data_IF_802141222036
#
_entry.id   IF_802141222036
#
_cell.length_a   1.000
_cell.length_b   1.000
_cell.length_c   1.000
_cell.angle_alpha   90.00
_cell.angle_beta   90.00
_cell.angle_gamma   90.00
#
_symmetry.space_group_name_H-M   'P 1'
#
loop_
_entity.id
_entity.type
_entity.pdbx_description
1 polymer ?
#
# COMPACT_ATOMS: atom_id res chain seq x y z
N UNK A 1 -9.77 -46.87 -6.79
CA UNK A 1 -10.32 -46.34 -6.33
C UNK A 1 -9.19 -45.10 -5.24
N UNK A 2 -8.67 -44.23 -6.15
CA UNK A 2 -8.14 -43.04 -5.07
C UNK A 2 -7.95 -42.02 -6.02
N UNK A 3 -8.14 -40.65 -5.66
CA UNK A 3 -8.54 -39.61 -6.07
C UNK A 3 -7.70 -38.45 -6.19
N UNK A 4 -7.24 -37.89 -7.78
CA UNK A 4 -5.91 -37.12 -7.90
C UNK A 4 -7.63 -35.47 -7.89
N UNK A 5 -7.32 -34.77 -7.33
CA UNK A 5 -7.62 -33.08 -7.36
C UNK A 5 -6.61 -32.70 -8.14
N UNK A 6 -7.18 -31.47 -9.24
CA UNK A 6 -6.90 -31.06 -10.03
C UNK A 6 -6.65 -29.47 -9.60
N UNK A 7 -5.12 -28.29 -9.22
CA UNK A 7 -5.06 -27.83 -9.35
C UNK A 7 -6.09 -26.57 -9.98
N UNK A 8 -7.00 -26.11 -9.49
CA UNK A 8 -7.44 -25.01 -10.44
C UNK A 8 -6.25 -23.58 -9.33
N UNK A 9 -5.78 -23.24 -10.30
CA UNK A 9 -4.90 -21.98 -10.24
C UNK A 9 -5.75 -20.85 -11.55
N UNK A 10 -6.67 -20.58 -10.41
CA UNK A 10 -7.20 -19.25 -11.40
C UNK A 10 -6.58 -17.89 -11.12
N UNK A 11 -5.50 -17.21 -11.78
CA UNK A 11 -5.72 -16.18 -11.73
C UNK A 11 -6.47 -15.02 -12.20
N UNK A 12 -7.25 -14.77 -10.87
CA UNK A 12 -7.51 -13.25 -11.18
C UNK A 12 -7.07 -12.17 -11.69
N UNK A 13 -6.73 -12.14 -12.68
CA UNK A 13 -6.66 -10.87 -13.68
C UNK A 13 -7.89 -9.76 -13.41
N UNK A 14 -7.96 -8.33 -12.70
CA UNK A 14 -8.74 -7.68 -12.82
C UNK A 14 -8.76 -7.35 -13.96
N UNK A 15 -9.69 -7.53 -14.56
CA UNK A 15 -10.13 -6.93 -15.86
C UNK A 15 -10.53 -5.35 -15.01
N UNK A 16 -9.95 -4.36 -15.53
CA UNK A 16 -10.64 -2.68 -15.51
C UNK A 16 -11.44 -2.99 -16.98
N UNK A 17 -12.94 -2.95 -16.52
CA UNK A 17 -13.89 -2.92 -17.95
C UNK A 17 -13.53 -0.75 -18.19
N UNK A 18 -13.42 -0.87 -18.84
CA UNK A 18 -13.31 0.61 -19.54
C UNK A 18 -14.55 0.63 -20.09
N UNK A 19 -15.17 1.80 -19.25
CA UNK A 19 -16.62 2.47 -19.55
C UNK A 19 -16.39 2.70 -21.29
N UNK A 20 -16.95 1.79 -22.00
CA UNK A 20 -17.80 2.14 -23.66
C UNK A 20 -18.11 3.55 -23.42
N UNK A 21 -17.66 4.60 -23.51
CA UNK A 21 -18.47 6.14 -24.22
C UNK A 21 -18.40 5.42 -25.56
N UNK A 22 -20.03 5.19 -25.46
CA UNK A 22 -20.38 5.83 -27.39
C UNK A 22 -20.75 6.72 -27.10
N UNK A 23 -19.75 7.66 -28.10
CA UNK A 23 -20.18 8.98 -28.80
C UNK A 23 -21.09 8.71 -29.68
N UNK A 24 -22.41 9.45 -29.13
CA UNK A 24 -23.59 9.78 -29.74
C UNK A 24 -23.18 10.45 -30.81
N UNK A 25 -23.16 10.30 -31.86
CA UNK A 25 -23.07 11.29 -33.06
C UNK A 25 -24.96 11.35 -33.19
N UNK A 26 -24.59 12.94 -32.88
CA UNK A 26 -26.37 13.72 -33.65
C UNK A 26 -25.95 14.22 -34.72
N UNK A 27 -26.98 13.36 -35.60
CA UNK A 27 -27.28 13.69 -37.27
C UNK A 27 -27.90 15.10 -37.14
N UNK A 28 -27.70 16.23 -37.84
CA UNK A 28 -28.32 17.41 -37.94
C UNK A 28 -29.32 17.50 -38.95
N UNK A 29 -30.54 17.71 -38.28
CA UNK A 29 -31.36 18.09 -39.50
C UNK A 29 -31.76 19.81 -39.70
N UNK A 30 -31.76 20.61 -40.47
CA UNK A 30 -31.89 22.00 -40.70
C UNK A 30 -32.90 22.03 -39.84
N UNK A 31 -33.92 23.15 -39.23
CA UNK A 31 -35.19 23.36 -39.18
C UNK A 31 -35.18 24.90 -39.59
N UNK A 32 -35.37 25.15 -40.95
CA UNK A 32 -36.28 26.28 -41.62
C UNK A 32 -36.61 27.06 -40.06
N UNK A 33 -36.93 28.11 -39.81
CA UNK A 33 -37.20 29.48 -39.26
C UNK A 33 -38.82 29.44 -39.64
N UNK A 34 -39.42 29.04 -38.54
CA UNK A 34 -41.20 29.57 -38.25
C UNK A 34 -41.07 31.69 -37.19
N UNK A 35 -40.74 32.11 -37.22
CA UNK A 35 -41.40 33.74 -36.91
C UNK A 35 -42.83 33.25 -35.96
N UNK A 36 -42.69 33.16 -34.89
CA UNK A 36 -43.93 33.40 -34.75
C UNK A 36 -43.78 33.89 -32.59
N UNK A 37 -44.10 34.87 -32.53
CA UNK A 37 -44.81 35.30 -31.25
C UNK A 37 -44.22 34.86 -29.74
N UNK A 38 -43.46 35.76 -29.09
CA UNK A 38 -43.42 35.51 -27.45
C UNK A 38 -44.87 35.68 -26.43
N UNK A 39 -44.89 34.26 -26.30
CA UNK A 39 -45.98 33.98 -24.99
C UNK A 39 -45.28 34.15 -23.61
N UNK A 40 -44.71 34.81 -22.70
CA UNK A 40 -44.71 34.44 -21.67
C UNK A 40 -43.77 35.28 -20.33
N UNK A 41 -43.54 36.66 -20.18
CA UNK A 41 -42.69 36.97 -19.46
C UNK A 41 -43.43 36.42 -18.22
N UNK A 42 -42.74 35.23 -17.62
CA UNK A 42 -43.71 34.77 -15.90
C UNK A 42 -43.89 36.25 -15.47
N UNK A 43 -44.11 35.94 -15.40
CA UNK A 43 -45.40 36.93 -13.72
C UNK A 43 -45.22 36.84 -12.94
N UNK A 44 -43.89 37.11 -11.85
CA UNK A 44 -43.41 37.06 -10.51
C UNK A 44 -44.63 37.82 -10.03
N UNK A 45 -45.64 37.61 -9.68
CA UNK A 45 -46.82 38.68 -8.71
C UNK A 45 -45.90 38.26 -7.39
N UNK A 46 -44.75 39.64 -7.43
CA UNK A 46 -44.59 39.98 -5.67
C UNK A 46 -45.81 40.63 -4.74
N UNK A 47 -46.65 39.45 -4.26
CA UNK A 47 -47.32 40.17 -3.02
C UNK A 47 -46.50 40.52 -1.87
N UNK A 48 -46.27 41.57 -2.05
CA UNK A 48 -46.01 42.83 -1.25
C UNK A 48 -47.04 43.29 -0.22
N UNK A 49 -47.78 42.17 0.69
CA UNK A 49 -48.44 42.63 1.27
C UNK A 49 -47.50 43.34 2.55
N UNK A 50 -47.18 44.51 2.90
CA UNK A 50 -47.00 45.15 4.01
C UNK A 50 -47.58 44.43 5.54
N UNK A 51 -46.88 43.68 6.12
CA UNK A 51 -46.72 43.47 7.42
C UNK A 51 -45.61 42.64 7.60
N UNK A 52 -44.43 42.28 8.64
CA UNK A 52 -44.07 41.86 8.99
C UNK A 52 -42.35 41.32 8.68
N UNK A 53 -41.07 42.65 7.84
CA UNK A 53 -40.19 42.34 8.49
C UNK A 53 -39.57 41.05 9.24
N UNK A 54 -39.61 39.95 9.27
CA UNK A 54 -38.94 38.97 9.85
C UNK A 54 -38.48 38.26 9.39
N UNK A 55 -37.41 37.65 9.32
CA UNK A 55 -36.60 36.12 9.49
C UNK A 55 -35.48 36.19 8.35
N UNK A 56 -34.28 37.13 8.61
CA UNK A 56 -32.82 36.34 8.56
C UNK A 56 -32.46 36.07 6.88
N UNK A 57 -32.21 37.06 5.34
CA UNK A 57 -31.02 37.34 5.24
C UNK A 57 -29.84 37.37 5.75
N UNK A 58 -29.16 36.30 6.34
CA UNK A 58 -28.37 36.18 7.08
C UNK A 58 -27.21 36.53 5.75
N UNK A 59 -26.74 38.00 5.45
CA UNK A 59 -25.64 39.00 5.01
C UNK A 59 -24.52 38.72 5.93
N UNK A 60 -24.33 38.13 5.95
CA UNK A 60 -23.02 37.98 7.06
C UNK A 60 -21.83 38.63 5.76
N UNK A 61 -20.52 39.54 6.19
CA UNK A 61 -19.78 40.28 5.54
C UNK A 61 -19.09 39.38 5.08
N UNK A 62 -18.75 39.36 3.56
CA UNK A 62 -18.05 38.01 2.86
C UNK A 62 -16.80 37.98 3.18
N UNK A 63 -16.36 38.73 4.15
CA UNK A 63 -15.40 38.56 5.59
C UNK A 63 -15.03 37.60 5.99
N UNK A 64 -16.23 36.96 6.69
CA UNK A 64 -16.11 36.37 8.17
C UNK A 64 -16.59 34.63 7.14
N UNK A 65 -17.22 34.63 5.77
CA UNK A 65 -17.40 33.25 5.18
C UNK A 65 -15.78 32.79 5.02
N UNK A 66 -15.56 33.53 3.90
CA UNK A 66 -13.93 33.33 3.44
C UNK A 66 -13.18 33.22 5.15
N UNK A 67 -13.11 33.66 6.33
CA UNK A 67 -12.22 33.13 7.24
C UNK A 67 -12.61 32.36 8.14
N UNK A 68 -13.67 31.63 7.85
CA UNK A 68 -14.27 30.41 8.39
C UNK A 68 -14.02 29.00 7.66
N UNK A 69 -13.99 29.75 6.22
CA UNK A 69 -13.70 28.96 4.97
C UNK A 69 -12.22 28.01 5.10
N UNK A 70 -11.30 29.37 5.36
CA UNK A 70 -9.92 29.27 5.41
C UNK A 70 -9.53 28.52 6.89
N UNK A 71 -10.06 28.71 7.59
CA UNK A 71 -10.27 27.88 9.06
C UNK A 71 -10.22 26.76 9.27
N UNK A 72 -11.72 26.31 8.38
CA UNK A 72 -11.85 24.82 7.95
C UNK A 72 -10.76 23.87 6.99
N UNK A 73 -10.06 24.41 6.33
CA UNK A 73 -9.10 23.84 5.31
C UNK A 73 -7.98 23.93 5.90
N UNK A 74 -7.34 25.01 6.72
CA UNK A 74 -5.58 24.73 7.60
C UNK A 74 -6.15 23.68 8.44
N UNK A 75 -6.97 24.02 9.60
CA UNK A 75 -7.13 22.61 10.27
C UNK A 75 -7.31 20.78 10.10
N UNK A 76 -8.24 20.40 8.49
CA UNK A 76 -8.19 19.69 7.85
C UNK A 76 -6.86 19.28 7.41
N UNK A 77 -5.91 20.18 6.74
CA UNK A 77 -4.49 20.32 6.38
C UNK A 77 -3.72 19.52 7.41
N UNK A 78 -3.91 20.13 8.81
CA UNK A 78 -3.14 20.09 10.16
C UNK A 78 -3.25 18.69 10.30
N UNK A 79 -4.59 18.19 10.29
CA UNK A 79 -4.94 16.75 10.75
C UNK A 79 -4.33 15.66 9.62
N UNK A 80 -4.58 15.81 8.57
CA UNK A 80 -3.56 15.30 7.28
C UNK A 80 -2.37 15.11 7.25
N UNK A 81 -2.18 16.38 8.08
CA UNK A 81 -0.29 16.48 8.48
C UNK A 81 0.42 15.21 9.23
N UNK A 82 -0.59 15.53 10.18
CA UNK A 82 -0.76 14.59 11.55
C UNK A 82 -0.59 13.53 11.33
N UNK A 83 -1.63 12.84 10.35
CA UNK A 83 -1.45 11.44 10.26
C UNK A 83 -0.34 10.80 9.39
N UNK A 84 -0.26 11.76 8.47
CA UNK A 84 0.83 11.48 7.51
C UNK A 84 2.32 11.28 8.05
N UNK A 85 2.57 12.43 9.32
CA UNK A 85 3.39 12.08 10.07
C UNK A 85 3.92 10.58 10.94
N UNK A 86 2.52 10.45 11.72
CA UNK A 86 2.51 9.42 12.40
C UNK A 86 2.38 8.45 11.16
N UNK A 87 1.65 8.00 10.07
CA UNK A 87 1.92 6.91 9.81
C UNK A 87 3.53 6.60 9.13
N UNK A 88 4.26 7.72 8.96
CA UNK A 88 5.77 7.33 8.52
C UNK A 88 6.44 7.21 9.83
N UNK A 89 6.45 7.55 11.53
CA UNK A 89 6.84 6.99 12.43
C UNK A 89 6.44 5.33 12.42
N UNK A 90 5.11 4.78 12.05
CA UNK A 90 5.07 3.64 12.04
C UNK A 90 6.05 2.71 11.11
N UNK A 91 6.17 3.50 9.66
CA UNK A 91 6.41 2.97 9.16
C UNK A 91 8.19 2.59 9.64
N UNK A 92 8.79 3.65 9.56
CA UNK A 92 10.05 3.78 10.27
C UNK A 92 10.43 2.34 11.23
N UNK A 93 9.08 2.58 12.56
CA UNK A 93 9.53 1.38 13.37
C UNK A 93 9.49 0.25 13.11
N UNK A 94 8.25 -0.04 12.01
CA UNK A 94 8.33 -1.84 11.32
C UNK A 94 9.62 -1.91 10.95
N UNK A 95 9.95 -0.89 9.84
CA UNK A 95 11.21 -1.26 9.23
C UNK A 95 12.48 -1.33 9.98
N UNK A 96 12.67 -0.55 11.03
CA UNK A 96 13.82 -0.78 11.71
C UNK A 96 13.69 -2.37 12.80
N UNK A 97 12.68 -2.44 13.08
CA UNK A 97 12.12 -3.80 13.52
C UNK A 97 12.68 -5.10 12.92
N UNK A 98 11.90 -5.07 11.49
CA UNK A 98 12.37 -5.76 10.94
C UNK A 98 13.62 -6.51 10.49
N UNK A 99 14.33 -5.19 10.20
CA UNK A 99 15.49 -5.42 9.82
C UNK A 99 16.73 -5.71 10.59
N UNK A 100 16.06 -5.24 12.38
CA UNK A 100 16.71 -5.69 12.67
C UNK A 100 16.52 -7.35 13.80
N UNK A 101 15.12 -7.80 13.54
CA UNK A 101 14.87 -9.01 13.68
C UNK A 101 15.65 -10.12 12.56
N UNK A 102 15.87 -9.94 11.04
CA UNK A 102 16.18 -10.62 10.01
C UNK A 102 18.12 -10.28 10.36
N UNK A 103 18.77 -9.57 11.11
CA UNK A 103 19.92 -9.29 11.46
C UNK A 103 20.44 -10.40 12.12
N UNK A 104 19.03 -10.25 13.42
CA UNK A 104 19.37 -11.37 14.60
C UNK A 104 19.36 -12.81 13.99
N UNK A 105 18.51 -13.14 13.13
CA UNK A 105 17.91 -14.37 12.79
C UNK A 105 19.55 -14.73 11.80
N UNK A 106 20.13 -13.87 10.80
CA UNK A 106 20.96 -14.47 10.64
C UNK A 106 21.78 -14.95 11.89
N UNK A 107 22.50 -13.34 12.63
CA UNK A 107 23.62 -13.62 13.21
C UNK A 107 23.70 -15.33 13.93
N UNK A 108 22.76 -15.91 14.19
CA UNK A 108 22.05 -17.34 14.60
C UNK A 108 22.29 -18.42 13.93
N UNK A 109 22.19 -18.05 13.33
CA UNK A 109 22.25 -18.99 11.50
C UNK A 109 23.95 -19.04 11.37
N UNK A 110 24.37 -18.30 11.41
CA UNK A 110 26.28 -17.92 11.14
C UNK A 110 26.74 -18.70 12.73
N UNK A 111 26.35 -18.35 13.56
CA UNK A 111 27.04 -18.94 14.31
C UNK A 111 26.43 -20.51 15.08
N UNK A 112 25.41 -20.86 14.31
CA UNK A 112 24.65 -22.30 14.29
C UNK A 112 25.66 -23.52 13.26
N UNK A 113 25.97 -22.61 12.19
CA UNK A 113 27.06 -23.02 11.26
C UNK A 113 28.81 -23.27 11.81
N UNK A 114 29.27 -22.32 12.22
CA UNK A 114 30.25 -22.40 12.83
C UNK A 114 30.42 -23.01 14.18
N UNK A 115 29.52 -22.89 15.10
CA UNK A 115 29.49 -24.01 16.10
C UNK A 115 29.31 -25.53 15.09
N UNK A 116 28.65 -25.98 14.51
CA UNK A 116 28.53 -27.05 13.69
C UNK A 116 29.70 -27.45 13.28
N UNK A 117 30.41 -26.60 12.26
CA UNK A 117 31.60 -27.19 11.88
C UNK A 117 32.90 -27.12 12.21
N UNK A 118 32.60 -26.69 13.69
CA UNK A 118 33.69 -26.56 15.14
C UNK A 118 33.69 -28.17 15.50
N UNK A 119 32.50 -28.13 16.11
CA UNK A 119 32.36 -29.36 16.16
C UNK A 119 32.55 -30.83 15.66
N UNK A 120 32.40 -31.00 14.10
CA UNK A 120 33.28 -31.54 13.06
C UNK A 120 34.64 -31.98 13.14
N UNK A 121 35.67 -30.42 13.20
CA UNK A 121 36.23 -30.00 13.23
C UNK A 121 37.06 -30.88 14.04
N UNK A 122 36.39 -31.05 15.50
CA UNK A 122 37.21 -31.25 17.05
C UNK A 122 36.80 -32.65 17.09
N UNK A 123 36.18 -33.42 16.39
CA UNK A 123 35.61 -34.64 16.21
C UNK A 123 36.86 -36.07 16.55
N UNK A 124 36.99 -36.08 17.42
CA UNK A 124 38.25 -37.63 17.24
C UNK A 124 37.88 -38.57 16.27
N UNK A 125 38.52 -39.21 15.47
CA UNK A 125 38.06 -40.23 14.09
C UNK A 125 38.13 -41.21 15.07
N UNK A 126 39.39 -41.78 16.07
CA UNK A 126 39.38 -42.77 16.47
C UNK A 126 38.17 -43.66 17.59
N UNK A 127 36.99 -42.20 17.98
CA UNK A 127 36.07 -42.64 18.28
C UNK A 127 34.69 -43.30 16.80
N UNK A 128 35.20 -43.09 16.20
CA UNK A 128 34.02 -43.54 14.46
C UNK A 128 35.10 -45.06 14.33
N UNK A 129 33.76 -45.98 14.82
CA UNK A 129 34.45 -47.06 14.27
C UNK A 129 33.93 -47.73 12.80
N UNK A 130 33.00 -47.22 12.28
CA UNK A 130 32.26 -47.33 10.59
C UNK A 130 33.45 -47.18 10.09
N UNK A 131 34.25 -47.63 9.39
CA UNK A 131 35.04 -46.89 7.71
C UNK A 131 34.68 -45.71 7.17
N UNK A 132 33.46 -46.20 6.76
CA UNK A 132 32.98 -45.11 5.84
C UNK A 132 32.64 -43.99 6.61
N UNK A 133 32.05 -43.73 7.72
CA UNK A 133 31.71 -42.52 8.53
C UNK A 133 33.06 -41.78 8.79
N UNK A 134 33.90 -42.71 9.05
CA UNK A 134 35.45 -42.21 9.56
C UNK A 134 36.03 -41.16 8.42
N UNK A 135 35.99 -41.95 7.13
CA UNK A 135 36.54 -41.58 6.04
C UNK A 135 35.43 -39.98 5.46
N UNK A 136 34.32 -40.42 5.37
CA UNK A 136 33.62 -39.31 5.35
C UNK A 136 33.73 -37.42 6.39
N UNK A 137 33.87 -38.04 7.72
CA UNK A 137 34.09 -36.81 9.06
C UNK A 137 35.24 -36.19 8.16
N UNK A 138 36.53 -37.33 8.19
CA UNK A 138 37.99 -36.62 8.08
C UNK A 138 37.98 -35.63 6.77
N UNK A 139 37.48 -36.37 5.53
CA UNK A 139 36.91 -35.34 4.42
C UNK A 139 35.77 -33.92 4.51
N UNK A 140 35.20 -33.87 5.45
CA UNK A 140 34.68 -32.93 5.62
C UNK A 140 35.72 -32.24 6.79
N UNK A 141 36.35 -32.56 7.35
CA UNK A 141 37.46 -31.77 8.46
C UNK A 141 38.57 -30.82 7.54
N UNK A 142 39.03 -31.77 6.60
CA UNK A 142 39.96 -31.10 5.43
C UNK A 142 38.89 -29.74 4.96
N UNK A 143 37.95 -30.10 3.96
CA UNK A 143 37.20 -29.31 3.50
C UNK A 143 36.96 -28.09 4.31
N UNK A 144 36.21 -27.66 5.35
CA UNK A 144 35.90 -27.02 6.25
C UNK A 144 37.43 -26.06 6.73
N UNK A 145 38.98 -26.70 7.45
CA UNK A 145 40.08 -26.47 7.06
C UNK A 145 40.58 -25.54 5.84
N UNK A 146 40.04 -26.04 4.86
CA UNK A 146 40.45 -25.61 3.29
C UNK A 146 39.80 -24.39 3.59
N UNK A 147 38.65 -24.34 4.07
CA UNK A 147 37.66 -23.20 3.62
C UNK A 147 37.97 -21.63 4.66
N UNK A 148 38.27 -22.17 5.70
CA UNK A 148 38.85 -21.47 7.09
C UNK A 148 40.07 -20.36 6.49
N UNK A 149 41.29 -21.32 5.86
CA UNK A 149 42.40 -20.85 5.32
C UNK A 149 41.91 -19.75 4.57
N UNK A 150 41.07 -19.81 3.56
CA UNK A 150 41.01 -19.16 2.52
C UNK A 150 40.24 -17.77 3.25
N UNK A 151 39.64 -17.75 3.90
CA UNK A 151 38.85 -16.61 4.98
C UNK A 151 39.95 -15.94 5.59
N UNK A 152 41.10 -16.49 5.73
CA UNK A 152 42.23 -15.45 6.81
C UNK A 152 43.34 -15.18 5.87
N UNK A 153 43.39 -15.15 4.54
CA UNK A 153 43.94 -14.82 3.65
C UNK A 153 43.78 -13.33 2.81
#
# INVERSE_FOLDING_TARGET
MQKFTDYDTAISVFQRESGHFVSSQEDSPTPESPTMASPGLSSFSLNITSDDVEGSSSQQPIGVKKAKFKRRVESQNSAFCDTLKEGQQQFMKVFKQNTGERQRTNDILERKVECRETKIVMMDLNTITDPMKHEFVRQQQLKIMAKQARQQS
#
